data_IF_140143339574
#
_entry.id   IF_140143339574
#
_cell.length_a   1.000
_cell.length_b   1.000
_cell.length_c   1.000
_cell.angle_alpha   90.00
_cell.angle_beta   90.00
_cell.angle_gamma   90.00
#
_symmetry.space_group_name_H-M   'P 1'
#
loop_
_entity.id
_entity.type
_entity.pdbx_description
1 polymer ?
#
# COMPACT_ATOMS: atom_id res chain seq x y z
N UNK A 1 -3.80 -17.35 13.92
CA UNK A 1 -4.39 -17.11 12.77
C UNK A 1 -5.84 -17.94 12.70
N UNK A 2 -7.05 -16.64 13.19
CA UNK A 2 -8.49 -17.23 12.86
C UNK A 2 -8.94 -16.88 11.40
N UNK A 3 -9.32 -17.45 11.00
CA UNK A 3 -10.10 -17.43 9.42
C UNK A 3 -11.51 -17.69 9.65
N UNK A 4 -12.43 -16.57 9.17
CA UNK A 4 -13.65 -16.97 8.97
C UNK A 4 -14.53 -16.27 7.60
N UNK A 5 -15.25 -17.44 7.44
CA UNK A 5 -15.92 -17.32 5.93
C UNK A 5 -17.32 -17.87 6.09
N UNK A 6 -17.75 -18.03 4.27
CA UNK A 6 -18.56 -18.61 4.01
C UNK A 6 -18.98 -20.26 2.90
N UNK A 7 -19.25 -21.38 3.54
CA UNK A 7 -19.14 -22.17 2.09
C UNK A 7 -20.46 -21.71 1.68
N UNK A 8 -20.04 -22.11 0.56
CA UNK A 8 -21.23 -22.37 -0.38
C UNK A 8 -21.32 -23.71 -1.25
N UNK A 9 -22.42 -24.37 -1.60
CA UNK A 9 -22.53 -25.84 -1.85
C UNK A 9 -23.10 -25.15 -3.40
N UNK A 10 -22.60 -25.94 -4.47
CA UNK A 10 -22.84 -25.93 -5.75
C UNK A 10 -22.86 -27.49 -6.35
N UNK A 11 -24.01 -28.07 -7.23
CA UNK A 11 -23.76 -29.08 -8.14
C UNK A 11 -23.52 -28.94 -9.62
N UNK A 12 -22.14 -29.50 -10.12
CA UNK A 12 -22.00 -29.40 -11.29
C UNK A 12 -21.81 -30.61 -11.99
N UNK A 13 -22.07 -30.70 -13.52
CA UNK A 13 -21.89 -31.39 -14.32
C UNK A 13 -20.42 -32.29 -14.48
N UNK A 14 -20.03 -33.31 -14.00
CA UNK A 14 -19.57 -34.46 -14.85
C UNK A 14 -19.78 -34.89 -16.10
N UNK A 15 -19.60 -33.91 -16.97
CA UNK A 15 -19.38 -34.42 -18.53
C UNK A 15 -18.99 -35.83 -18.75
N UNK A 16 -17.57 -35.93 -18.22
CA UNK A 16 -16.74 -36.91 -18.36
C UNK A 16 -17.47 -38.61 -18.15
N UNK A 17 -17.88 -38.37 -16.91
CA UNK A 17 -18.66 -39.13 -15.96
C UNK A 17 -19.97 -39.85 -16.57
N UNK A 18 -20.69 -38.84 -16.81
CA UNK A 18 -22.13 -38.60 -17.07
C UNK A 18 -22.95 -38.22 -15.36
N UNK A 19 -22.31 -37.53 -14.30
CA UNK A 19 -22.89 -37.82 -13.22
C UNK A 19 -22.89 -36.35 -12.50
N UNK A 20 -23.97 -36.09 -11.69
CA UNK A 20 -23.96 -34.93 -11.03
C UNK A 20 -23.21 -34.63 -9.72
N UNK A 21 -22.52 -34.04 -9.83
CA UNK A 21 -21.36 -33.83 -8.70
C UNK A 21 -21.51 -32.46 -7.20
N UNK A 22 -21.40 -32.53 -6.46
CA UNK A 22 -21.62 -31.91 -5.26
C UNK A 22 -20.36 -30.79 -4.81
N UNK A 23 -19.96 -29.59 -5.14
CA UNK A 23 -19.33 -29.13 -5.16
C UNK A 23 -19.12 -28.26 -3.64
N UNK A 24 -17.84 -28.20 -2.59
CA UNK A 24 -17.95 -26.95 -1.73
C UNK A 24 -16.94 -25.98 -2.13
N UNK A 25 -17.51 -24.99 -2.27
CA UNK A 25 -16.50 -23.74 -2.24
C UNK A 25 -16.61 -22.58 -1.02
N UNK A 26 -15.49 -22.43 -0.39
CA UNK A 26 -14.86 -21.32 0.52
C UNK A 26 -14.50 -20.44 0.07
N UNK A 27 -15.20 -19.36 1.15
CA UNK A 27 -15.26 -17.79 0.47
C UNK A 27 -14.47 -16.95 1.67
N UNK A 28 -13.60 -16.67 2.21
CA UNK A 28 -12.90 -15.67 3.10
C UNK A 28 -13.50 -15.07 3.43
N UNK A 29 -14.20 -13.80 4.82
CA UNK A 29 -14.76 -13.19 5.17
C UNK A 29 -13.45 -12.35 6.07
N UNK A 30 -12.81 -12.91 6.97
CA UNK A 30 -12.32 -12.15 7.69
C UNK A 30 -10.95 -13.21 7.91
N UNK A 31 -9.46 -12.49 7.88
CA UNK A 31 -8.74 -13.35 8.89
C UNK A 31 -7.62 -12.46 9.82
N UNK A 32 -7.46 -13.10 10.89
CA UNK A 32 -6.93 -11.65 11.99
C UNK A 32 -5.82 -13.00 13.12
N UNK A 33 -4.55 -11.98 12.89
CA UNK A 33 -4.44 -10.99 12.39
C UNK A 33 -4.33 -11.14 11.10
N UNK A 34 -4.47 -10.74 10.02
CA UNK A 34 -4.25 -10.34 9.01
C UNK A 34 -3.05 -10.73 8.01
N UNK A 35 -2.66 -11.37 7.27
CA UNK A 35 -1.47 -11.38 6.56
C UNK A 35 -1.21 -10.20 5.88
N UNK A 36 0.10 -9.64 6.05
CA UNK A 36 0.75 -8.30 5.65
C UNK A 36 0.49 -8.62 3.79
N UNK A 37 -0.16 -7.52 2.85
CA UNK A 37 -0.37 -8.29 1.82
C UNK A 37 0.64 -7.09 1.21
N UNK A 38 2.00 -6.43 1.65
CA UNK A 38 3.01 -5.73 1.16
C UNK A 38 3.98 -5.67 2.77
N UNK A 39 5.17 -5.88 2.40
CA UNK A 39 6.47 -5.57 3.14
C UNK A 39 6.47 -4.12 4.07
N UNK A 40 6.35 -4.07 5.44
CA UNK A 40 6.21 -3.44 6.27
C UNK A 40 7.49 -3.03 6.55
N UNK A 41 8.12 -1.89 6.40
CA UNK A 41 9.53 -1.20 6.61
C UNK A 41 9.61 -1.23 8.21
N UNK A 42 10.80 -1.70 9.06
CA UNK A 42 11.17 -1.19 10.34
C UNK A 42 11.66 0.26 10.38
N UNK A 43 12.16 1.15 8.91
CA UNK A 43 12.14 2.18 9.23
C UNK A 43 10.53 3.08 8.85
N UNK A 44 9.84 2.50 8.59
CA UNK A 44 8.37 2.89 8.48
C UNK A 44 7.72 3.92 10.01
N UNK A 45 7.49 5.11 9.70
CA UNK A 45 6.87 5.74 11.24
C UNK A 45 5.79 4.88 11.86
N UNK A 46 6.00 5.06 13.14
CA UNK A 46 5.14 4.10 14.01
C UNK A 46 3.37 4.31 13.26
N UNK A 47 3.28 5.35 12.95
CA UNK A 47 1.62 5.77 12.87
C UNK A 47 1.48 5.64 11.24
N UNK A 48 2.64 5.51 10.35
CA UNK A 48 2.21 4.87 8.85
C UNK A 48 2.38 3.71 9.14
N UNK A 49 2.81 2.93 10.21
CA UNK A 49 2.98 1.20 9.88
C UNK A 49 1.42 0.92 10.29
N UNK A 50 1.16 1.72 11.57
CA UNK A 50 -0.26 1.45 12.44
C UNK A 50 -1.70 1.30 11.10
N UNK A 51 -1.52 2.42 10.55
CA UNK A 51 -2.83 2.64 9.34
C UNK A 51 -2.13 1.57 8.34
N UNK A 52 -1.18 1.30 8.16
CA UNK A 52 -0.59 0.38 7.01
C UNK A 52 -1.35 -1.68 7.68
N UNK A 53 -1.46 -1.48 8.82
CA UNK A 53 -1.59 -2.86 8.93
C UNK A 53 -2.90 -3.12 9.26
N UNK A 54 -3.69 -1.99 9.90
CA UNK A 54 -5.20 -1.57 9.72
C UNK A 54 -5.45 -1.75 8.39
N UNK A 55 -5.18 -1.44 7.25
CA UNK A 55 -5.47 -1.09 5.91
C UNK A 55 -5.26 -3.08 5.49
N UNK A 56 -4.39 -3.85 5.85
CA UNK A 56 -4.50 -5.50 5.96
C UNK A 56 -5.67 -6.36 6.34
N UNK A 57 -6.04 -5.58 7.84
CA UNK A 57 -7.19 -6.22 8.21
C UNK A 57 -8.66 -5.85 7.47
N UNK A 58 -8.78 -4.54 7.42
CA UNK A 58 -9.80 -3.94 6.81
C UNK A 58 -9.78 -4.80 5.19
N UNK A 59 -9.19 -4.71 4.43
CA UNK A 59 -8.95 -5.67 3.25
C UNK A 59 -9.37 -6.62 2.54
N UNK A 60 -10.01 -7.65 4.00
CA UNK A 60 -10.87 -8.82 4.21
C UNK A 60 -12.50 -8.66 4.57
N UNK A 61 -12.59 -7.45 4.97
CA UNK A 61 -13.81 -7.28 5.50
C UNK A 61 -14.85 -6.12 4.97
N UNK A 62 -13.65 -5.10 4.23
CA UNK A 62 -14.56 -3.74 4.18
C UNK A 62 -13.63 -2.96 3.52
N UNK A 63 -13.04 -3.33 1.95
CA UNK A 63 -12.40 -2.99 1.27
C UNK A 63 -12.09 -1.36 1.04
N UNK A 64 -14.01 -0.67 1.20
CA UNK A 64 -13.79 1.08 1.25
C UNK A 64 -13.05 1.25 2.63
N UNK A 65 -13.16 0.69 3.65
CA UNK A 65 -12.58 1.31 4.89
C UNK A 65 -11.09 0.76 4.70
N UNK A 66 -10.61 0.12 4.12
CA UNK A 66 -8.83 -0.06 4.12
C UNK A 66 -8.15 0.75 2.91
N UNK A 67 -9.08 1.26 1.65
CA UNK A 67 -8.88 2.33 0.81
C UNK A 67 -9.11 3.81 1.52
N UNK A 68 -9.32 3.40 2.52
CA UNK A 68 -9.53 5.36 3.59
C UNK A 68 -8.14 5.65 4.08
N UNK A 69 -7.80 4.36 4.74
CA UNK A 69 -6.67 3.37 5.08
C UNK A 69 -5.42 3.86 5.10
N UNK A 70 -5.21 3.68 3.08
CA UNK A 70 -4.29 4.05 2.55
C UNK A 70 -4.33 5.42 2.46
N UNK A 71 -5.49 6.26 2.24
CA UNK A 71 -5.46 7.26 2.17
C UNK A 71 -5.23 8.08 3.17
N UNK A 72 -5.22 8.20 4.71
CA UNK A 72 -4.37 7.91 6.20
C UNK A 72 -3.34 8.32 5.75
N UNK A 73 -2.68 7.37 5.59
CA UNK A 73 -1.32 6.78 5.58
C UNK A 73 -0.77 7.65 4.46
N UNK A 74 -1.13 7.90 3.55
CA UNK A 74 -0.97 9.37 2.11
C UNK A 74 -0.44 10.58 3.33
N UNK A 75 -1.72 11.13 4.09
CA UNK A 75 -1.72 11.94 4.61
C UNK A 75 -0.45 12.23 5.79
N UNK A 76 -0.60 10.87 6.50
CA UNK A 76 0.87 10.92 7.58
C UNK A 76 2.24 10.86 7.04
N UNK A 77 2.09 10.05 5.72
CA UNK A 77 3.53 10.61 4.74
C UNK A 77 4.06 12.17 4.66
N UNK A 78 3.02 12.72 4.36
CA UNK A 78 3.25 14.15 4.22
C UNK A 78 3.69 14.58 5.38
N UNK A 79 2.82 14.59 6.86
CA UNK A 79 3.38 14.90 7.69
C UNK A 79 4.84 14.55 8.23
N UNK A 80 4.82 13.19 8.17
CA UNK A 80 6.40 12.66 8.46
C UNK A 80 7.29 13.49 7.39
N UNK A 81 7.43 13.99 6.28
CA UNK A 81 8.76 14.44 5.47
C UNK A 81 8.23 16.29 5.55
N UNK A 82 7.62 16.43 6.46
CA UNK A 82 6.90 18.12 6.86
C UNK A 82 6.83 18.48 6.16
N UNK A 83 6.36 18.11 5.10
CA UNK A 83 5.64 18.49 4.55
C UNK A 83 4.46 19.86 4.57
N UNK A 84 4.35 21.26 4.25
CA UNK A 84 3.68 22.36 4.19
C UNK A 84 2.43 22.15 4.41
N UNK A 85 2.17 22.23 5.88
CA UNK A 85 0.40 22.53 5.73
C UNK A 85 -0.53 23.64 5.16
N UNK A 86 0.07 24.83 5.60
CA UNK A 86 -0.48 26.27 5.37
C UNK A 86 0.25 26.34 3.62
N UNK A 87 -0.21 27.33 2.79
CA UNK A 87 0.10 27.51 1.55
C UNK A 87 -0.36 28.93 0.67
N UNK A 88 0.29 29.96 -0.35
CA UNK A 88 0.00 31.23 -0.51
C UNK A 88 -1.42 30.87 -1.26
N UNK A 89 -2.23 31.55 -0.61
CA UNK A 89 -3.77 31.52 -1.69
C UNK A 89 -4.15 32.29 -2.67
N UNK A 90 -4.78 32.50 -3.13
CA UNK A 90 -5.05 33.78 -4.37
C UNK A 90 -5.49 34.66 -3.32
N UNK A 91 -5.18 35.97 -3.72
CA UNK A 91 -4.47 37.13 -2.76
C UNK A 91 -4.15 37.08 -1.77
N UNK A 92 -2.94 36.62 -1.42
CA UNK A 92 -1.78 36.90 -0.70
C UNK A 92 -2.50 36.51 1.19
N UNK A 93 -3.52 35.47 0.85
CA UNK A 93 -4.01 34.84 1.85
C UNK A 93 -3.42 33.39 2.03
N UNK A 94 -2.84 32.95 3.71
CA UNK A 94 -2.55 31.64 3.90
C UNK A 94 -3.85 31.07 3.93
N UNK A 95 -3.70 30.06 3.25
CA UNK A 95 -4.77 28.73 3.24
C UNK A 95 -4.18 27.22 3.41
N UNK A 96 -4.92 26.54 4.51
CA UNK A 96 -4.50 24.93 4.31
C UNK A 96 -4.59 24.24 2.81
N UNK A 97 -3.54 23.82 2.74
CA UNK A 97 -3.50 22.74 1.78
C UNK A 97 -4.17 21.70 1.81
N UNK A 98 -4.76 21.31 0.81
CA UNK A 98 -5.47 20.19 0.26
C UNK A 98 -4.29 18.53 0.16
N UNK A 99 -5.06 17.63 0.39
CA UNK A 99 -3.93 16.47 0.36
C UNK A 99 -3.39 16.48 -1.07
N UNK A 100 -4.02 16.76 -2.27
CA UNK A 100 -3.42 16.74 -3.76
C UNK A 100 -2.32 18.13 -3.49
N UNK A 101 -2.59 19.34 -2.95
CA UNK A 101 -1.70 20.62 -2.82
C UNK A 101 -0.18 19.96 -2.44
N UNK A 102 -0.76 19.30 -0.49
CA UNK A 102 0.58 18.63 -0.38
C UNK A 102 1.55 17.34 -1.18
N UNK A 103 0.58 16.55 -2.25
CA UNK A 103 1.38 15.58 -2.78
C UNK A 103 1.88 16.54 -3.87
N UNK A 104 1.55 17.64 -4.54
CA UNK A 104 1.95 18.80 -5.55
C UNK A 104 3.25 19.33 -4.77
N UNK A 105 2.99 19.80 -3.50
CA UNK A 105 5.03 20.44 -2.70
C UNK A 105 5.87 19.60 -2.63
N UNK A 106 5.34 18.18 -2.33
CA UNK A 106 6.16 17.07 -2.47
C UNK A 106 6.94 16.80 -3.30
N UNK A 107 6.36 16.83 -4.34
CA UNK A 107 6.67 16.37 -5.82
C UNK A 107 7.54 17.35 -6.17
N UNK A 108 7.69 18.89 -5.49
CA UNK A 108 8.90 19.83 -5.56
C UNK A 108 10.56 19.43 -4.58
N UNK A 109 10.05 18.88 -3.51
CA UNK A 109 10.91 18.22 -2.24
C UNK A 109 11.49 16.70 -2.89
N UNK A 110 10.79 16.03 -3.38
CA UNK A 110 11.20 14.67 -3.79
C UNK A 110 10.42 14.45 -4.66
N UNK A 111 10.62 14.21 -6.21
CA UNK A 111 10.46 14.10 -6.95
C UNK A 111 10.55 12.47 -7.52
N UNK A 112 8.87 12.41 -8.48
CA UNK A 112 9.40 10.96 -9.12
C UNK A 112 7.62 10.24 -8.13
N UNK A 113 7.36 10.31 -7.67
CA UNK A 113 6.64 10.04 -6.35
C UNK A 113 4.93 10.56 -6.37
N UNK A 114 4.43 11.78 -7.10
CA UNK A 114 3.39 12.26 -6.88
C UNK A 114 2.24 11.40 -7.98
N UNK A 115 2.35 10.73 -8.81
CA UNK A 115 1.39 9.70 -9.87
C UNK A 115 1.01 8.92 -8.35
N UNK A 116 2.29 7.98 -7.87
CA UNK A 116 2.06 6.84 -6.91
C UNK A 116 1.33 7.60 -5.70
N UNK A 117 1.25 8.65 -5.11
CA UNK A 117 0.52 8.66 -4.29
C UNK A 117 -0.91 9.22 -4.70
N UNK A 118 -1.17 9.68 -5.84
CA UNK A 118 -2.40 10.72 -6.14
C UNK A 118 -3.38 9.25 -6.47
N UNK A 119 -2.50 8.24 -7.10
CA UNK A 119 -3.48 6.87 -7.26
C UNK A 119 -3.84 6.79 -5.78
N UNK A 120 -3.28 6.61 -4.77
CA UNK A 120 -3.77 6.10 -3.64
C UNK A 120 -4.94 6.94 -2.90
N UNK A 121 -4.45 8.59 -3.41
CA UNK A 121 -5.58 9.50 -2.86
C UNK A 121 -6.73 9.01 -3.57
N UNK A 122 -6.86 8.95 -4.53
CA UNK A 122 -8.30 8.81 -5.49
C UNK A 122 -8.69 7.31 -4.95
N UNK A 123 -8.08 6.33 -5.00
CA UNK A 123 -8.11 4.96 -4.05
C UNK A 123 -9.25 5.11 -3.82
N UNK A 124 -8.74 5.84 -1.94
CA UNK A 124 -9.19 5.90 -0.94
C UNK A 124 -10.07 6.75 -1.32
N UNK A 125 -10.71 7.87 -1.98
CA UNK A 125 -11.59 8.76 -2.04
C UNK A 125 -12.65 8.11 -2.82
N UNK A 126 -12.38 6.81 -3.88
CA UNK A 126 -13.47 6.36 -4.65
C UNK A 126 -14.01 5.64 -3.59
N UNK A 127 -13.41 4.57 -2.54
CA UNK A 127 -14.12 3.93 -1.80
C UNK A 127 -14.63 4.68 -0.37
N UNK A 128 -14.69 5.64 -0.20
CA UNK A 128 -15.91 5.77 0.50
C UNK A 128 -17.01 6.78 0.23
N UNK A 129 -17.34 6.52 -1.59
CA UNK A 129 -18.22 6.85 -2.18
C UNK A 129 -19.01 5.95 -2.47
N UNK A 130 -18.56 4.47 -3.04
CA UNK A 130 -19.08 3.52 -4.02
C UNK A 130 -19.25 2.33 -3.06
N UNK A 131 -19.13 2.52 -1.43
CA UNK A 131 -19.53 1.52 -0.80
C UNK A 131 -19.30 -0.13 -1.33
N UNK A 132 -18.38 -0.13 -2.61
CA UNK A 132 -17.54 -1.54 -2.66
C UNK A 132 -16.37 -0.76 -3.21
N UNK A 133 -14.99 -0.94 -2.58
CA UNK A 133 -13.97 -0.70 -3.69
C UNK A 133 -13.42 -2.12 -4.50
N UNK A 134 -13.10 -1.63 -5.47
CA UNK A 134 -13.24 -3.05 -6.44
C UNK A 134 -11.79 -3.35 -5.69
N UNK A 135 -11.75 -4.93 -5.38
CA UNK A 135 -10.77 -5.87 -4.57
C UNK A 135 -9.27 -5.42 -5.41
N UNK A 136 -9.26 -5.62 -7.08
CA UNK A 136 -8.13 -5.23 -8.01
C UNK A 136 -7.68 -3.72 -7.87
N UNK A 137 -8.21 -3.17 -7.52
CA UNK A 137 -7.99 -1.43 -7.60
C UNK A 137 -6.94 -1.58 -6.38
N UNK A 138 -7.83 -2.00 -5.41
CA UNK A 138 -7.03 -2.13 -3.87
C UNK A 138 -5.74 -2.61 -3.77
N UNK A 139 -5.56 -3.98 -4.76
CA UNK A 139 -4.26 -4.38 -4.60
C UNK A 139 -3.09 -4.01 -5.50
N UNK A 140 -3.69 -3.46 -6.60
CA UNK A 140 -2.99 -2.93 -7.91
C UNK A 140 -2.64 -1.28 -6.21
N UNK A 141 -3.29 -0.69 -5.65
CA UNK A 141 -2.73 0.70 -4.69
C UNK A 141 -1.87 0.18 -3.47
N UNK A 142 -1.94 -1.27 -2.79
CA UNK A 142 -1.01 -1.90 -1.89
C UNK A 142 0.62 -2.04 -2.77
N UNK A 143 0.11 -2.22 -3.87
CA UNK A 143 1.58 -2.54 -4.95
C UNK A 143 2.41 -1.37 -5.13
N UNK A 144 1.46 -0.49 -5.77
CA UNK A 144 2.11 1.26 -5.49
C UNK A 144 2.57 1.78 -4.57
N UNK A 145 2.33 1.57 -3.49
CA UNK A 145 2.75 1.46 -2.15
C UNK A 145 3.96 1.32 -1.86
N UNK A 146 3.95 0.03 -1.89
CA UNK A 146 5.20 -0.64 -1.60
C UNK A 146 6.04 -0.46 -2.34
N UNK A 147 5.72 0.03 -3.84
CA UNK A 147 7.22 0.65 -4.66
C UNK A 147 7.31 2.07 -3.88
N UNK A 148 6.40 3.12 -3.55
CA UNK A 148 6.82 4.38 -3.40
C UNK A 148 7.57 4.12 -2.01
N UNK A 149 7.14 3.16 -0.79
CA UNK A 149 7.62 3.11 0.83
C UNK A 149 9.30 2.68 0.48
N UNK A 150 9.22 1.40 -0.66
CA UNK A 150 11.12 1.12 -1.04
C UNK A 150 11.81 2.21 -1.37
N UNK A 151 11.50 3.01 -2.13
CA UNK A 151 12.33 4.62 -2.53
C UNK A 151 12.24 5.13 -1.40
N UNK A 152 11.24 5.54 -0.95
CA UNK A 152 10.86 7.03 0.46
C UNK A 152 11.59 6.54 1.73
N UNK A 153 11.43 5.10 2.25
CA UNK A 153 12.08 5.16 3.16
C UNK A 153 13.12 4.05 3.58
N UNK A 154 12.93 3.25 2.52
CA UNK A 154 13.91 2.37 2.80
C UNK A 154 14.98 2.29 1.64
N UNK A 155 15.28 3.76 0.94
CA UNK A 155 16.25 3.90 -0.18
C UNK A 155 16.85 3.23 -1.02
N UNK A 156 15.85 2.07 -0.86
CA UNK A 156 16.29 0.33 -1.58
C UNK A 156 17.13 0.08 -2.75
N UNK A 157 16.70 1.38 -3.39
CA UNK A 157 17.72 2.15 -4.55
C UNK A 157 19.45 1.96 -4.46
N UNK A 158 19.42 3.27 -3.50
CA UNK A 158 20.49 3.71 -3.33
C UNK A 158 21.36 2.68 -2.55
N UNK A 159 21.05 1.84 -1.67
CA UNK A 159 21.22 0.39 -0.72
C UNK A 159 21.64 -0.13 -1.97
N UNK A 160 21.21 -0.86 -2.57
CA UNK A 160 21.45 -1.62 -3.87
C UNK A 160 22.40 -1.31 -4.98
N UNK A 161 22.11 -0.05 -5.34
CA UNK A 161 23.75 0.62 -6.12
C UNK A 161 24.85 0.43 -5.36
N UNK A 162 25.10 0.96 -3.68
CA UNK A 162 25.82 0.84 -2.97
C UNK A 162 26.37 -0.74 -3.13
N UNK A 163 25.60 -1.39 -2.73
CA UNK A 163 25.95 -2.86 -2.39
C UNK A 163 26.66 -3.65 -4.09
N UNK A 164 26.11 -3.21 -5.35
CA UNK A 164 26.64 -3.33 -6.90
C UNK A 164 28.03 -2.65 -6.64
N UNK A 165 28.10 -1.55 -6.33
CA UNK A 165 29.59 -0.60 -6.39
C UNK A 165 30.39 -1.20 -5.06
N UNK A 166 30.09 -1.75 -4.35
CA UNK A 166 31.03 -2.34 -3.69
C UNK A 166 31.28 -3.89 -4.23
N UNK A 167 30.66 -4.68 -4.07
CA UNK A 167 31.04 -5.46 -5.38
C UNK A 167 31.85 -5.66 -6.42
N UNK A 168 31.67 -4.55 -7.30
CA UNK A 168 32.54 -4.10 -8.81
C UNK A 168 34.18 -3.96 -7.71
N UNK A 169 34.21 -3.61 -7.02
CA UNK A 169 35.05 -3.06 -6.24
C UNK A 169 36.40 -4.02 -5.90
N UNK A 170 35.50 -4.87 -5.21
CA UNK A 170 35.61 -6.27 -4.44
C UNK A 170 35.93 -7.15 -5.69
N UNK A 171 35.87 -6.82 -6.79
CA UNK A 171 35.75 -8.07 -7.96
C UNK A 171 35.11 -9.38 -7.45
N UNK A 172 34.22 -9.20 -6.87
CA UNK A 172 33.09 -10.45 -6.46
C UNK A 172 33.84 -10.97 -5.12
N UNK A 173 34.93 -10.45 -4.23
CA UNK A 173 35.99 -11.15 -3.37
C UNK A 173 35.58 -11.19 -2.24
N UNK A 174 35.04 -11.66 -1.09
CA UNK A 174 34.39 -11.52 -0.39
C UNK A 174 35.05 -11.53 1.36
N UNK A 175 36.44 -11.10 0.99
CA UNK A 175 37.63 -10.75 2.07
C UNK A 175 37.13 -9.54 3.05
N UNK A 176 36.57 -8.39 2.02
CA UNK A 176 36.27 -7.29 2.16
C UNK A 176 35.13 -7.11 3.26
N UNK A 177 34.43 -8.21 3.77
CA UNK A 177 32.94 -7.97 4.34
C UNK A 177 33.27 -8.08 5.69
N UNK A 178 34.22 -8.62 6.38
CA UNK A 178 34.94 -8.59 7.58
C UNK A 178 35.80 -7.70 8.61
N UNK A 179 34.94 -6.38 8.52
CA UNK A 179 35.65 -5.17 9.22
C UNK A 179 34.66 -4.43 9.78
#
# INVERSE_FOLDING_TARGET
MTVAGTRRLSTYEDYENQEQCLQASYYVRHIYPAPHIIEVSDDLPTECAKHLKLAFELYWVDGAAAASRLRILVERLMDHFDVPIEGKGNKDKNHALSLSERIAEFEKMTPGHKDALDALRFVGNHGSHAGQSDQKALLDAFEILEGALSELVDNKKAKLAAKAKALIQSKGNPKAWAK
#
